data_IF_985298304819
#
_entry.id   IF_985298304819
#
_cell.length_a   1.000
_cell.length_b   1.000
_cell.length_c   1.000
_cell.angle_alpha   90.00
_cell.angle_beta   90.00
_cell.angle_gamma   90.00
#
_symmetry.space_group_name_H-M   'P 1'
#
loop_
_entity.id
_entity.type
_entity.pdbx_description
1 polymer ?
#
# COMPACT_ATOMS: atom_id res chain seq x y z
N UNK A 1 -22.15 3.33 1.09
CA UNK A 1 -20.66 4.32 1.58
C UNK A 1 -20.96 5.31 0.52
N UNK A 2 -20.93 7.45 1.61
CA UNK A 2 -21.49 8.05 0.62
C UNK A 2 -20.22 8.63 -0.14
N UNK A 3 -20.60 9.46 -1.09
CA UNK A 3 -19.51 9.69 -2.36
C UNK A 3 -18.35 10.35 -1.71
N UNK A 4 -18.45 11.54 -1.09
CA UNK A 4 -17.36 12.12 -0.13
C UNK A 4 -16.35 10.88 0.47
N UNK A 5 -17.20 10.38 1.45
CA UNK A 5 -15.96 8.85 2.05
C UNK A 5 -15.20 8.34 0.92
N UNK A 6 -15.77 8.19 0.11
CA UNK A 6 -14.89 7.43 -1.10
C UNK A 6 -14.04 7.70 -1.70
N UNK A 7 -13.92 9.15 -2.08
CA UNK A 7 -13.16 10.44 -2.79
C UNK A 7 -12.14 10.64 -1.32
N UNK A 8 -12.42 10.81 0.09
CA UNK A 8 -11.43 10.96 0.73
C UNK A 8 -10.31 9.17 1.51
N UNK A 9 -11.22 8.23 1.35
CA UNK A 9 -10.72 7.05 1.28
C UNK A 9 -9.58 6.75 0.17
N UNK A 10 -10.16 6.98 -1.17
CA UNK A 10 -9.15 7.07 -1.94
C UNK A 10 -8.05 7.88 -2.23
N UNK A 11 -8.02 9.13 -1.89
CA UNK A 11 -6.82 10.16 -1.76
C UNK A 11 -5.92 9.53 -0.78
N UNK A 12 -6.16 9.04 0.44
CA UNK A 12 -5.28 8.49 1.16
C UNK A 12 -4.88 7.08 0.55
N UNK A 13 -5.41 6.30 0.06
CA UNK A 13 -5.18 4.87 -0.79
C UNK A 13 -3.84 5.52 -1.85
N UNK A 14 -4.09 6.29 -2.93
CA UNK A 14 -3.66 6.85 -3.53
C UNK A 14 -1.85 8.04 -2.44
N UNK A 15 -2.14 8.29 -2.19
CA UNK A 15 -1.03 8.82 -1.24
C UNK A 15 -0.45 8.33 -0.53
N UNK A 16 -1.17 6.72 0.09
CA UNK A 16 -0.02 5.53 0.10
C UNK A 16 0.64 5.02 -0.49
N UNK A 17 0.43 4.47 -2.06
CA UNK A 17 0.81 4.17 -3.04
C UNK A 17 2.16 5.11 -3.60
N UNK A 18 1.41 6.54 -3.48
CA UNK A 18 2.99 7.49 -3.77
C UNK A 18 3.97 6.88 -2.99
N UNK A 19 3.86 6.73 -1.95
CA UNK A 19 4.84 6.97 -0.65
C UNK A 19 5.25 5.89 -0.80
N UNK A 20 4.99 4.26 -1.35
CA UNK A 20 5.27 2.98 -1.95
C UNK A 20 6.71 3.39 -3.03
N UNK A 21 6.24 4.00 -3.78
CA UNK A 21 7.81 4.48 -4.62
C UNK A 21 8.71 4.80 -4.16
N UNK A 22 9.01 5.47 -2.81
CA UNK A 22 10.08 5.92 -2.47
C UNK A 22 11.09 4.29 -2.04
N UNK A 23 10.48 3.39 -1.90
CA UNK A 23 10.50 2.51 -1.48
C UNK A 23 11.72 1.76 -2.79
N UNK A 24 10.67 1.97 -4.05
CA UNK A 24 11.21 1.21 -5.24
C UNK A 24 12.84 2.50 -5.49
N UNK A 25 12.28 3.41 -5.55
CA UNK A 25 13.46 4.53 -5.88
C UNK A 25 15.03 4.35 -5.35
N UNK A 26 14.69 3.99 -3.50
CA UNK A 26 15.58 3.79 -2.41
C UNK A 26 16.25 2.50 -3.24
N UNK A 27 15.63 1.48 -3.06
CA UNK A 27 16.39 -0.14 -3.44
C UNK A 27 17.28 -0.29 -4.13
N UNK A 28 16.46 0.72 -6.04
CA UNK A 28 17.06 0.38 -6.95
C UNK A 28 18.54 1.78 -7.12
N UNK A 29 18.70 2.54 -5.87
CA UNK A 29 19.62 3.61 -6.37
C UNK A 29 19.45 4.45 -7.21
N UNK A 30 17.70 4.49 -7.61
CA UNK A 30 17.99 5.68 -8.33
C UNK A 30 17.77 7.31 -7.72
N UNK A 31 16.76 7.52 -7.07
CA UNK A 31 17.76 8.51 -6.23
C UNK A 31 17.09 8.29 -4.39
N UNK A 32 17.66 9.31 -3.56
CA UNK A 32 17.06 9.33 -2.07
C UNK A 32 16.22 10.52 -2.53
N UNK A 33 14.96 10.06 -1.27
CA UNK A 33 13.64 10.62 -0.96
C UNK A 33 13.88 11.67 0.39
N UNK A 34 13.90 12.89 0.50
CA UNK A 34 13.20 13.31 1.47
C UNK A 34 14.85 13.08 2.21
N UNK A 35 14.16 12.38 3.94
CA UNK A 35 15.50 12.52 4.59
C UNK A 35 16.14 10.88 4.46
N UNK A 36 15.26 9.93 3.37
CA UNK A 36 15.30 8.31 3.37
C UNK A 36 16.82 8.06 2.41
N UNK A 37 17.79 8.03 3.21
CA UNK A 37 19.05 7.34 2.49
C UNK A 37 18.77 6.40 1.94
N UNK A 38 19.79 5.67 1.37
CA UNK A 38 20.51 4.40 0.81
C UNK A 38 20.93 3.50 2.05
N UNK A 39 21.45 4.60 2.92
CA UNK A 39 21.93 3.35 4.13
C UNK A 39 21.13 2.85 5.27
N UNK A 40 20.03 2.98 5.08
CA UNK A 40 18.58 3.10 5.96
C UNK A 40 17.95 2.61 5.78
N UNK A 41 18.08 1.67 4.30
CA UNK A 41 17.11 0.64 3.69
C UNK A 41 17.30 -0.79 4.00
N UNK A 42 16.55 -1.54 3.98
CA UNK A 42 16.73 -2.73 3.84
C UNK A 42 15.71 -3.72 2.93
N UNK A 43 16.37 -5.21 2.03
CA UNK A 43 17.36 -5.03 2.31
C UNK A 43 18.45 -4.63 1.37
N UNK A 44 19.64 -4.40 1.41
CA UNK A 44 21.25 -3.42 1.05
C UNK A 44 20.43 -3.05 -0.26
N UNK A 45 20.45 -1.99 -1.23
CA UNK A 45 20.10 -1.41 -1.90
C UNK A 45 21.06 -1.51 -2.97
N UNK A 46 20.64 -1.85 -4.20
CA UNK A 46 21.54 -2.32 -5.55
C UNK A 46 22.25 -3.65 -5.39
N UNK A 47 21.71 -4.57 -4.76
CA UNK A 47 21.77 -5.74 -4.25
C UNK A 47 20.66 -6.90 -4.99
N UNK A 48 20.62 -7.73 -5.78
CA UNK A 48 19.61 -8.46 -6.07
C UNK A 48 18.55 -8.83 -4.96
N UNK A 49 18.38 -8.88 -4.23
CA UNK A 49 17.29 -9.08 -2.77
C UNK A 49 16.95 -7.59 -3.14
N UNK A 50 17.41 -6.58 -2.94
CA UNK A 50 17.18 -4.86 -2.72
C UNK A 50 16.28 -4.95 -3.56
N UNK A 51 16.87 -5.11 -4.80
CA UNK A 51 16.08 -4.71 -6.37
C UNK A 51 14.82 -5.49 -6.40
N UNK A 52 14.50 -7.03 -5.99
CA UNK A 52 13.51 -7.86 -5.63
C UNK A 52 12.51 -6.88 -4.76
N UNK A 53 12.75 -6.65 -3.44
CA UNK A 53 12.13 -5.89 -2.80
C UNK A 53 11.84 -5.02 -3.57
N UNK A 54 12.30 -3.90 -4.13
CA UNK A 54 12.09 -2.68 -4.63
C UNK A 54 10.94 -2.65 -5.82
N UNK A 55 11.19 -3.84 -6.59
CA UNK A 55 10.01 -4.45 -7.25
C UNK A 55 8.70 -4.39 -6.50
N UNK A 56 8.35 -5.32 -5.50
CA UNK A 56 7.62 -5.95 -4.42
C UNK A 56 6.89 -4.34 -4.16
N UNK A 57 7.95 -3.32 -3.57
CA UNK A 57 7.37 -2.18 -3.20
C UNK A 57 6.75 -1.02 -4.48
N UNK A 58 7.24 -1.65 -5.48
CA UNK A 58 6.30 -1.05 -7.08
C UNK A 58 4.82 -1.77 -7.15
N UNK A 59 5.03 -2.98 -7.24
CA UNK A 59 4.01 -3.01 -7.09
C UNK A 59 2.97 -2.99 -6.54
N UNK A 60 3.53 -3.40 -4.90
CA UNK A 60 2.14 -2.65 -4.26
C UNK A 60 1.59 -1.36 -4.20
N UNK A 61 2.69 0.00 -5.14
CA UNK A 61 2.30 1.63 -5.43
C UNK A 61 1.27 1.49 -6.36
N UNK A 62 1.70 1.10 -7.38
CA UNK A 62 0.75 0.46 -8.58
C UNK A 62 -0.49 0.03 -7.62
N UNK A 63 -0.76 -1.32 -7.38
CA UNK A 63 -2.02 -1.77 -6.58
C UNK A 63 -3.11 -0.51 -5.52
N UNK A 64 -2.17 0.11 -5.26
CA UNK A 64 -2.91 0.73 -3.86
C UNK A 64 -3.42 1.74 -5.14
N UNK A 65 -2.63 2.63 -5.59
CA UNK A 65 -3.28 3.45 -6.56
C UNK A 65 -4.66 3.03 -6.97
N UNK A 66 -4.22 1.91 -7.98
CA UNK A 66 -5.48 1.14 -8.65
C UNK A 66 -6.26 1.45 -7.80
N UNK A 67 -6.31 0.83 -6.57
CA UNK A 67 -7.31 0.74 -5.45
C UNK A 67 -7.95 1.97 -5.31
N UNK A 68 -7.51 2.94 -5.24
CA UNK A 68 -7.77 4.18 -4.94
C UNK A 68 -8.92 4.80 -5.84
N UNK A 69 -8.27 4.46 -7.46
CA UNK A 69 -9.03 4.66 -8.76
C UNK A 69 -11.03 3.59 -8.52
N UNK A 70 -10.47 2.71 -8.24
CA UNK A 70 -11.59 2.07 -7.95
C UNK A 70 -12.68 2.34 -6.96
N UNK A 71 -12.36 2.80 -6.00
CA UNK A 71 -12.75 3.01 -4.53
C UNK A 71 -13.78 4.32 -5.09
N UNK A 72 -12.89 5.36 -5.90
CA UNK A 72 -13.30 6.71 -6.02
C UNK A 72 -14.62 6.72 -7.06
N UNK A 73 -14.55 5.37 -7.68
CA UNK A 73 -15.44 5.49 -8.56
C UNK A 73 -16.61 4.25 -8.43
N UNK A 74 -16.56 3.88 -7.23
CA UNK A 74 -17.56 3.28 -6.42
C UNK A 74 -17.10 1.65 -7.06
N UNK A 75 -16.44 1.11 -7.68
CA UNK A 75 -16.14 0.05 -8.03
C UNK A 75 -15.79 -1.18 -6.62
N UNK A 76 -17.04 -2.10 -6.62
CA UNK A 76 -16.69 -2.90 -5.35
C UNK A 76 -15.19 -3.96 -5.33
N UNK A 77 -14.11 -3.89 -6.86
CA UNK A 77 -13.10 -4.86 -7.06
C UNK A 77 -12.16 -4.15 -5.92
N UNK A 78 -12.06 -2.62 -5.94
CA UNK A 78 -11.21 -1.98 -5.00
C UNK A 78 -11.05 -2.99 -3.71
N UNK A 79 -11.19 -3.40 -3.26
CA UNK A 79 -11.47 -4.48 -1.78
C UNK A 79 -10.06 -5.58 -2.76
N UNK A 80 -10.40 -6.78 -3.03
CA UNK A 80 -9.33 -7.21 -3.20
C UNK A 80 -8.39 -6.67 -4.12
N UNK A 81 -8.39 -5.95 -4.59
CA UNK A 81 -6.79 -4.99 -5.18
C UNK A 81 -5.95 -4.75 -3.83
N UNK A 82 -6.88 -3.99 -2.91
CA UNK A 82 -6.47 -3.53 -1.97
C UNK A 82 -5.85 -4.37 -0.75
N UNK A 83 -6.40 -6.05 -0.75
CA UNK A 83 -5.99 -6.62 0.00
C UNK A 83 -5.01 -7.24 -0.37
N UNK A 84 -4.34 -7.33 -2.06
CA UNK A 84 -3.38 -8.04 -2.60
C UNK A 84 -2.26 -6.95 -2.67
N UNK A 85 -2.59 -5.36 -2.51
CA UNK A 85 -1.90 -4.55 -2.32
C UNK A 85 -1.38 -4.58 -0.77
N UNK A 86 -1.99 -4.74 -0.01
CA UNK A 86 -1.65 -5.02 1.36
C UNK A 86 -0.55 -6.00 1.63
N UNK A 87 -1.08 -7.40 1.28
CA UNK A 87 -0.39 -8.55 1.19
C UNK A 87 1.37 -8.82 0.49
N UNK A 88 1.54 -7.67 -0.36
CA UNK A 88 2.51 -7.42 -0.65
C UNK A 88 3.71 -6.15 -0.02
N UNK A 89 2.79 -5.34 0.55
CA UNK A 89 3.59 -4.38 1.00
C UNK A 89 3.79 -4.34 2.84
N UNK A 90 3.08 -5.63 3.45
CA UNK A 90 3.25 -5.53 4.79
C UNK A 90 4.59 -6.21 4.99
N UNK A 91 4.83 -7.28 4.27
CA UNK A 91 6.21 -8.25 4.50
C UNK A 91 7.35 -6.97 4.33
N UNK A 92 7.22 -6.50 3.11
CA UNK A 92 8.89 -5.63 2.79
C UNK A 92 8.66 -4.27 3.81
N UNK A 93 7.45 -4.04 4.21
CA UNK A 93 7.75 -2.98 5.22
C UNK A 93 7.72 -3.44 6.49
N UNK A 94 7.74 -4.74 6.97
CA UNK A 94 8.30 -5.46 8.47
C UNK A 94 9.58 -5.68 8.07
N UNK A 95 10.41 -5.61 7.16
CA UNK A 95 11.64 -5.84 7.32
C UNK A 95 12.29 -4.46 7.43
N UNK A 96 11.86 -3.91 7.35
CA UNK A 96 12.33 -2.19 7.47
C UNK A 96 11.46 -1.18 8.38
N UNK A 97 11.00 -1.77 9.75
CA UNK A 97 9.71 -1.36 10.40
C UNK A 97 9.93 -0.38 11.14
N UNK A 98 11.10 0.41 11.46
CA UNK A 98 11.36 1.54 12.04
C UNK A 98 11.20 2.57 11.03
N UNK A 99 11.79 2.71 9.82
CA UNK A 99 11.33 3.47 8.95
C UNK A 99 9.98 3.25 8.18
N UNK A 100 9.47 2.40 8.36
CA UNK A 100 8.02 2.20 7.54
C UNK A 100 7.07 2.20 8.80
N UNK A 101 6.90 2.07 10.02
CA UNK A 101 5.89 2.39 11.07
C UNK A 101 4.47 2.99 10.19
N UNK A 102 4.56 4.09 9.90
CA UNK A 102 3.11 5.13 9.32
C UNK A 102 2.79 3.91 7.91
N UNK A 103 3.41 3.42 7.64
CA UNK A 103 2.86 2.52 6.83
C UNK A 103 2.57 1.33 6.75
N UNK A 104 3.11 0.77 7.95
CA UNK A 104 2.41 -0.05 8.48
C UNK A 104 0.88 -0.31 9.30
N UNK A 105 0.74 0.76 9.67
CA UNK A 105 -0.44 1.14 10.18
C UNK A 105 -1.38 1.82 9.06
N UNK A 106 -0.64 2.18 8.18
CA UNK A 106 -1.83 2.89 6.97
C UNK A 106 -2.31 1.17 6.35
N UNK A 107 -1.54 0.19 6.33
CA UNK A 107 -1.91 -1.19 5.24
C UNK A 107 -2.79 -1.66 6.71
N UNK A 108 -2.50 -1.94 7.76
CA UNK A 108 -3.56 -2.55 8.83
C UNK A 108 -4.80 -1.56 8.68
N UNK A 109 -4.74 -0.34 8.61
CA UNK A 109 -6.03 0.19 8.54
C UNK A 109 -6.53 -0.29 7.31
N UNK A 110 -6.24 0.06 6.04
CA UNK A 110 -6.54 -0.31 4.88
C UNK A 110 -7.20 -1.90 5.07
N UNK A 111 -6.49 -2.99 5.20
CA UNK A 111 -6.64 -4.13 5.92
C UNK A 111 -7.97 -4.36 6.22
N UNK A 112 -8.49 -3.74 7.33
CA UNK A 112 -9.55 -3.63 8.57
C UNK A 112 -10.59 -3.27 8.12
N UNK A 113 -10.67 -1.69 7.29
CA UNK A 113 -11.36 -1.16 6.20
C UNK A 113 -12.35 -2.27 4.92
N UNK A 114 -11.09 -2.88 4.32
CA UNK A 114 -11.56 -4.31 3.44
C UNK A 114 -12.42 -4.93 3.80
N UNK A 115 -11.71 -5.96 4.59
CA UNK A 115 -12.43 -7.19 5.61
C UNK A 115 -13.70 -6.37 6.41
N UNK A 116 -13.83 -5.18 6.75
CA UNK A 116 -14.87 -5.17 7.60
C UNK A 116 -16.24 -4.61 6.66
N UNK A 117 -15.57 -4.42 5.58
CA UNK A 117 -16.45 -4.15 4.49
C UNK A 117 -17.24 -5.81 3.94
N UNK A 118 -16.89 -6.41 3.81
CA UNK A 118 -16.81 -7.83 3.34
C UNK A 118 -17.79 -8.52 4.53
N UNK A 119 -17.64 -8.32 5.69
CA UNK A 119 -18.73 -8.80 6.57
C UNK A 119 -20.12 -8.41 6.61
N UNK A 120 -19.95 -7.10 6.44
CA UNK A 120 -20.94 -6.12 6.78
C UNK A 120 -21.91 -6.51 5.41
N UNK A 121 -21.70 -6.78 4.23
CA UNK A 121 -22.27 -7.50 2.60
C UNK A 121 -22.70 -8.96 3.29
N UNK A 122 -21.97 -9.46 3.74
CA UNK A 122 -22.69 -10.95 4.20
C UNK A 122 -23.62 -11.21 4.74
N UNK A 123 -23.62 -10.17 6.54
CA UNK A 123 -24.66 -10.33 7.12
C UNK A 123 -25.94 -9.71 6.58
N UNK A 124 -25.83 -8.31 5.69
CA UNK A 124 -27.11 -7.54 4.74
C UNK A 124 -27.28 -9.02 3.79
N UNK A 125 -26.77 -9.71 3.74
CA UNK A 125 -27.24 -11.12 2.41
C UNK A 125 -28.15 -12.05 3.04
N UNK A 126 -27.54 -12.21 4.61
CA UNK A 126 -28.23 -12.92 5.30
C UNK A 126 -29.70 -12.95 5.61
N UNK A 127 -29.87 -11.81 6.14
CA UNK A 127 -31.25 -11.15 6.45
C UNK A 127 -32.60 -10.51 5.39
#
# INVERSE_FOLDING_TARGET
>A
MRTWLRIAGGVVLFGHGVVHMAGFLLLWKITEVGELTYGQMAPDPGTIAGKLAGVVWLDAAMLFCCAAVLLAAGRSVWRPTALVAVALSLPVALIDVRQTVAGVVVDVVVLAAALGSLTLRRARRAA
#
